data_IF_653594602776
#
_entry.id   IF_653594602776
#
_cell.length_a   1.000
_cell.length_b   1.000
_cell.length_c   1.000
_cell.angle_alpha   90.00
_cell.angle_beta   90.00
_cell.angle_gamma   90.00
#
_symmetry.space_group_name_H-M   'P 1'
#
loop_
_entity.id
_entity.type
_entity.pdbx_description
1 polymer ?
#
# COMPACT_ATOMS: atom_id res chain seq x y z
N UNK A 1 8.35 12.27 7.10
CA UNK A 1 7.36 11.58 8.89
C UNK A 1 8.01 10.48 9.46
N UNK A 2 8.39 10.78 10.28
CA UNK A 2 8.72 8.82 11.07
C UNK A 2 7.97 7.86 10.84
N UNK A 3 6.37 8.17 10.92
CA UNK A 3 5.58 7.14 10.79
C UNK A 3 5.66 6.33 9.55
N UNK A 4 6.00 7.19 8.43
CA UNK A 4 6.37 6.47 6.95
C UNK A 4 7.38 5.67 6.80
N UNK A 5 8.97 6.13 7.45
CA UNK A 5 9.56 5.36 7.69
C UNK A 5 9.77 4.59 8.44
N UNK A 6 9.21 4.49 9.63
CA UNK A 6 9.27 3.42 10.38
C UNK A 6 8.44 2.13 9.75
N UNK A 7 7.12 2.96 9.39
CA UNK A 7 6.42 1.68 8.19
C UNK A 7 7.10 1.06 7.23
N UNK A 8 7.97 2.08 6.66
CA UNK A 8 8.45 1.28 5.83
C UNK A 8 9.74 0.26 5.52
N UNK A 9 10.14 0.70 7.36
CA UNK A 9 11.05 -0.33 7.60
C UNK A 9 10.31 -1.85 8.72
N UNK A 10 9.32 -1.72 8.64
CA UNK A 10 8.54 -2.71 10.15
C UNK A 10 7.90 -3.29 9.05
N UNK A 11 7.08 -2.94 7.89
CA UNK A 11 6.06 -3.70 7.01
C UNK A 11 5.91 -2.98 5.71
N UNK A 12 6.11 -3.43 4.64
CA UNK A 12 6.10 -2.58 3.34
C UNK A 12 4.56 -2.70 2.84
N UNK A 13 3.94 -3.75 2.74
CA UNK A 13 2.38 -3.54 2.64
C UNK A 13 1.68 -2.40 3.45
N UNK A 14 1.97 -2.28 4.97
CA UNK A 14 1.43 -1.65 5.70
C UNK A 14 1.85 -0.04 5.41
N UNK A 15 3.10 -0.01 4.80
CA UNK A 15 3.94 1.68 4.49
C UNK A 15 3.14 2.19 2.96
N UNK A 16 3.00 0.85 1.78
CA UNK A 16 2.45 1.38 0.84
C UNK A 16 0.53 1.66 1.09
N UNK A 17 0.01 0.90 1.82
CA UNK A 17 -1.20 1.35 2.01
C UNK A 17 -1.91 2.75 2.89
N UNK A 18 -0.53 2.79 3.55
CA UNK A 18 -0.25 4.26 4.26
C UNK A 18 -0.49 5.16 3.60
N UNK A 19 0.72 5.41 2.46
CA UNK A 19 0.93 5.99 1.68
C UNK A 19 0.00 6.55 0.80
N UNK A 20 -0.59 5.75 0.07
CA UNK A 20 -1.72 5.65 -0.85
C UNK A 20 -3.01 6.07 0.27
N UNK A 21 -3.59 5.91 1.52
CA UNK A 21 -4.48 6.77 2.55
C UNK A 21 -3.72 8.61 1.73
N UNK A 22 -2.81 8.75 2.33
CA UNK A 22 -2.19 10.16 2.43
C UNK A 22 -2.15 10.54 1.05
N UNK A 23 -1.89 10.23 -0.06
CA UNK A 23 -2.29 10.81 -1.53
C UNK A 23 -3.34 10.56 -1.78
N UNK A 24 -4.92 10.01 -1.05
CA UNK A 24 -5.94 10.09 -1.06
C UNK A 24 -6.59 11.44 -0.51
N UNK A 25 -5.93 11.68 0.81
CA UNK A 25 -6.57 12.62 1.87
C UNK A 25 -5.99 14.11 1.08
N UNK A 26 -4.68 14.23 0.84
CA UNK A 26 -3.95 15.13 -0.06
C UNK A 26 -4.87 15.65 -1.15
N UNK A 27 -5.28 14.60 -2.03
CA UNK A 27 -6.33 14.58 -3.28
C UNK A 27 -8.18 15.48 -2.62
N UNK A 28 -8.14 14.77 -1.65
CA UNK A 28 -9.66 15.13 -0.55
C UNK A 28 -9.30 16.58 -0.41
N UNK A 29 -8.41 17.03 0.07
CA UNK A 29 -7.83 18.28 0.73
C UNK A 29 -7.84 19.49 -0.73
N UNK A 30 -7.44 19.06 -2.00
CA UNK A 30 -7.38 19.50 -3.40
C UNK A 30 -5.86 20.08 -3.01
N UNK A 31 -5.22 19.42 -2.40
CA UNK A 31 -3.84 19.58 -2.66
C UNK A 31 -3.21 21.36 -1.92
N UNK A 32 -3.61 21.77 -1.21
CA UNK A 32 -4.30 22.53 -0.28
C UNK A 32 -3.35 22.20 1.11
N UNK A 33 -2.32 22.98 1.37
CA UNK A 33 -1.30 22.96 2.65
C UNK A 33 -2.05 23.12 3.82
N UNK A 34 -2.98 24.84 3.58
CA UNK A 34 -3.33 25.07 4.85
C UNK A 34 -5.13 24.63 5.41
N UNK A 35 -6.31 23.62 4.01
CA UNK A 35 -6.62 22.42 4.79
C UNK A 35 -5.85 21.47 5.21
N UNK A 36 -4.82 21.02 4.80
CA UNK A 36 -4.23 19.60 5.67
C UNK A 36 -3.91 20.28 6.94
N UNK A 37 -3.24 20.88 7.21
CA UNK A 37 -2.87 21.60 8.55
C UNK A 37 -4.09 21.48 9.52
N UNK A 38 -4.84 22.12 8.56
CA UNK A 38 -6.37 22.51 9.76
C UNK A 38 -7.17 21.17 10.28
N UNK A 39 -7.31 20.58 9.43
CA UNK A 39 -7.99 19.14 9.68
C UNK A 39 -7.03 18.09 9.85
N UNK A 40 -5.57 18.12 9.66
CA UNK A 40 -4.52 17.35 10.51
C UNK A 40 -3.76 17.22 10.90
N UNK A 41 -2.73 18.36 10.28
CA UNK A 41 -1.63 18.25 11.16
C UNK A 41 -2.23 19.07 12.79
N UNK A 42 -2.46 19.96 13.10
CA UNK A 42 -3.46 20.69 14.02
C UNK A 42 -4.12 19.54 15.00
N UNK A 43 -4.46 18.51 14.45
CA UNK A 43 -5.24 17.61 15.91
C UNK A 43 -4.09 16.60 16.25
N UNK A 44 -2.49 16.71 15.96
CA UNK A 44 -1.27 15.50 16.89
C UNK A 44 -0.95 16.49 17.65
N UNK A 45 -1.16 16.17 18.86
CA UNK A 45 -0.32 16.63 20.17
C UNK A 45 0.87 16.78 19.77
N UNK A 46 1.33 17.94 19.55
CA UNK A 46 2.86 17.27 19.20
C UNK A 46 3.14 18.96 19.25
N UNK A 47 5.26 19.00 19.59
CA UNK A 47 5.73 20.72 19.44
C UNK A 47 5.32 20.98 18.10
N UNK A 48 5.38 22.85 17.79
CA UNK A 48 5.50 23.43 16.23
C UNK A 48 6.46 23.39 15.48
N UNK A 49 7.58 22.94 15.97
CA UNK A 49 8.78 22.13 15.00
C UNK A 49 8.02 20.96 14.37
N UNK A 50 7.45 20.09 15.08
CA UNK A 50 7.20 18.87 14.66
C UNK A 50 6.19 18.87 13.45
N UNK A 51 5.14 19.90 14.03
CA UNK A 51 4.36 20.26 13.24
C UNK A 51 4.62 20.86 11.91
N UNK A 52 5.53 22.00 11.99
CA UNK A 52 5.95 22.29 10.67
C UNK A 52 7.23 21.29 9.90
N UNK A 53 7.48 20.25 10.57
CA UNK A 53 8.05 19.24 9.64
C UNK A 53 6.75 18.22 8.88
N UNK A 54 5.93 18.31 9.74
CA UNK A 54 4.91 17.84 8.99
C UNK A 54 3.95 18.20 7.85
N UNK A 55 4.65 20.00 7.95
CA UNK A 55 4.07 20.77 6.90
C UNK A 55 4.87 20.41 5.28
N UNK A 56 6.00 20.52 6.00
CA UNK A 56 7.23 20.49 4.89
C UNK A 56 7.05 18.72 4.08
N UNK A 57 6.82 17.60 5.20
CA UNK A 57 6.83 16.71 4.32
C UNK A 57 5.23 16.78 3.11
N UNK A 58 4.18 16.81 4.24
CA UNK A 58 2.93 17.52 2.95
C UNK A 58 3.28 17.91 1.79
N UNK A 59 4.08 19.29 1.93
CA UNK A 59 4.08 20.10 0.65
C UNK A 59 5.55 19.22 -0.07
N UNK A 60 6.16 18.44 0.23
CA UNK A 60 6.78 17.71 -0.93
C UNK A 60 6.01 16.61 -1.23
N UNK A 61 5.33 15.86 -0.71
CA UNK A 61 4.31 14.56 -1.26
C UNK A 61 3.53 15.80 -2.84
N UNK A 62 2.99 16.88 -1.76
CA UNK A 62 1.93 17.83 -3.16
C UNK A 62 2.78 18.18 -4.56
N UNK A 63 4.23 18.49 -4.03
CA UNK A 63 5.05 18.43 -5.32
C UNK A 63 5.03 17.64 -6.15
N UNK A 64 5.50 16.91 -5.85
CA UNK A 64 5.46 15.36 -6.60
C UNK A 64 4.25 15.24 -6.76
N UNK A 65 3.31 15.11 -6.46
CA UNK A 65 2.15 14.76 -7.50
C UNK A 65 1.49 15.57 -8.04
N UNK A 66 1.85 17.05 -8.21
CA UNK A 66 1.90 17.68 -9.35
C UNK A 66 3.17 17.85 -10.53
N UNK A 67 4.88 17.18 -10.04
CA UNK A 67 5.11 17.47 -11.33
C UNK A 67 4.97 15.60 -11.99
N UNK A 68 4.58 15.13 -11.30
CA UNK A 68 4.50 13.29 -11.86
C UNK A 68 2.65 13.73 -12.42
N UNK A 69 2.25 14.55 -12.67
CA UNK A 69 0.80 14.47 -12.85
C UNK A 69 0.06 13.58 -12.55
N UNK A 70 0.04 13.45 -10.72
CA UNK A 70 -1.14 12.20 -9.81
C UNK A 70 -1.67 13.15 -9.64
N UNK A 71 -2.36 14.14 -9.50
CA UNK A 71 -3.31 15.08 -9.18
C UNK A 71 -4.72 14.82 -8.35
N UNK A 72 -4.88 13.98 -9.86
CA UNK A 72 -6.66 13.55 -9.61
C UNK A 72 -6.32 11.86 -9.64
N UNK A 73 -5.47 11.26 -9.98
CA UNK A 73 -5.54 9.80 -10.21
C UNK A 73 -4.23 8.73 -9.96
N UNK A 74 -4.19 8.00 -9.67
CA UNK A 74 -2.84 7.06 -9.58
C UNK A 74 -1.90 7.47 -8.38
N UNK A 75 -0.75 6.68 -8.20
CA UNK A 75 -0.04 6.58 -7.25
C UNK A 75 1.37 7.11 -7.61
N UNK A 76 2.01 8.00 -6.41
CA UNK A 76 3.55 8.69 -7.15
C UNK A 76 4.24 7.45 -7.35
N UNK A 77 5.24 7.55 -8.30
CA UNK A 77 6.36 6.77 -9.27
C UNK A 77 7.21 5.98 -8.06
N UNK A 78 7.43 6.53 -6.87
CA UNK A 78 7.96 5.94 -6.23
C UNK A 78 7.48 4.35 -5.61
N UNK A 79 6.04 4.40 -4.84
CA UNK A 79 5.17 3.94 -4.66
C UNK A 79 4.47 2.69 -5.79
N UNK A 80 4.80 3.35 -7.23
CA UNK A 80 4.65 2.07 -7.89
C UNK A 80 6.32 1.53 -7.65
N UNK A 81 7.08 2.08 -8.34
CA UNK A 81 8.19 1.32 -7.72
C UNK A 81 8.69 0.11 -6.53
N UNK A 82 7.99 0.37 -5.72
CA UNK A 82 7.99 -0.43 -4.36
C UNK A 82 7.02 -1.48 -4.77
N UNK A 83 6.28 -1.54 -5.44
CA UNK A 83 5.26 -2.46 -5.43
C UNK A 83 5.37 -3.70 -7.07
N UNK A 84 6.17 -2.45 -7.84
CA UNK A 84 6.97 -4.10 -8.57
C UNK A 84 8.26 -4.43 -8.26
N UNK A 85 9.24 -3.58 -7.36
CA UNK A 85 10.25 -4.60 -6.36
C UNK A 85 9.39 -5.67 -5.70
N UNK A 86 8.22 -5.70 -5.34
CA UNK A 86 7.81 -6.58 -4.49
C UNK A 86 7.46 -7.58 -5.08
N UNK A 87 6.95 -7.21 -6.75
CA UNK A 87 6.27 -7.96 -7.53
C UNK A 87 7.53 -9.17 -7.83
N UNK A 88 8.62 -8.34 -8.53
CA UNK A 88 9.54 -8.98 -8.58
C UNK A 88 9.91 -9.88 -7.79
N UNK A 89 10.13 -9.79 -6.08
CA UNK A 89 10.37 -10.49 -5.04
C UNK A 89 9.03 -11.94 -5.00
N UNK A 90 7.65 -11.97 -5.46
CA UNK A 90 6.85 -11.83 -5.38
C UNK A 90 7.11 -13.52 -6.57
N UNK A 91 7.44 -12.93 -7.89
CA UNK A 91 8.16 -14.26 -9.15
C UNK A 91 9.36 -14.77 -8.53
N UNK A 92 10.26 -14.19 -7.75
CA UNK A 92 11.70 -15.48 -7.03
C UNK A 92 11.06 -16.27 -6.32
N UNK A 93 9.87 -16.06 -5.06
CA UNK A 93 9.47 -16.48 -4.15
C UNK A 93 8.58 -17.67 -4.88
N UNK A 94 7.95 -17.56 -5.92
CA UNK A 94 7.01 -18.33 -6.73
C UNK A 94 8.21 -19.58 -7.23
N UNK A 95 9.26 -19.17 -7.52
CA UNK A 95 10.25 -20.23 -8.31
C UNK A 95 11.21 -20.27 -7.35
N UNK A 96 11.14 -20.59 -5.95
CA UNK A 96 12.11 -20.94 -5.20
C UNK A 96 11.58 -22.39 -4.28
N UNK A 97 12.09 -23.56 -4.71
CA UNK A 97 12.28 -24.71 -4.06
C UNK A 97 12.14 -24.63 -2.60
N UNK A 98 12.36 -23.81 -1.72
CA UNK A 98 12.48 -23.71 -0.49
C UNK A 98 10.90 -23.21 -0.04
N UNK A 99 10.29 -22.36 -0.99
CA UNK A 99 9.38 -21.25 -0.67
C UNK A 99 7.87 -22.24 -0.65
N UNK A 100 7.55 -23.31 -0.44
CA UNK A 100 6.56 -24.38 -0.66
C UNK A 100 5.02 -23.39 0.06
N UNK A 101 5.63 -23.40 1.64
CA UNK A 101 4.04 -22.61 2.04
C UNK A 101 3.99 -21.24 1.36
N UNK A 102 4.71 -20.59 0.47
CA UNK A 102 4.29 -18.98 -0.07
C UNK A 102 3.63 -19.79 -1.15
N UNK A 103 4.16 -20.74 -2.24
CA UNK A 103 3.48 -21.24 -2.87
C UNK A 103 1.71 -21.75 -2.86
N UNK A 104 1.84 -22.27 -1.68
CA UNK A 104 0.58 -22.89 -1.50
C UNK A 104 -0.15 -21.62 -0.81
N UNK A 105 0.19 -20.68 0.20
CA UNK A 105 -0.54 -19.73 0.33
C UNK A 105 -1.01 -18.66 -0.94
N UNK A 106 -0.17 -19.01 -2.07
CA UNK A 106 -0.63 -17.89 -3.26
C UNK A 106 -1.66 -18.99 -4.16
N UNK A 107 -1.30 -19.78 -4.10
CA UNK A 107 -2.56 -20.95 -5.51
C UNK A 107 -3.92 -20.66 -4.26
N UNK A 108 -4.36 -20.77 -2.89
CA UNK A 108 -5.31 -20.53 -1.98
C UNK A 108 -5.49 -19.38 -2.80
N UNK A 109 -4.99 -18.05 -2.99
CA UNK A 109 -5.46 -16.31 -3.18
C UNK A 109 -5.73 -16.43 -4.39
N UNK A 110 -4.92 -16.99 -5.65
CA UNK A 110 -5.27 -16.82 -6.69
C UNK A 110 -6.62 -16.86 -7.42
N UNK A 111 -7.64 -17.62 -7.11
CA UNK A 111 -8.93 -17.15 -7.25
C UNK A 111 -9.80 -15.45 -7.02
N UNK A 112 -8.84 -15.57 -5.95
CA UNK A 112 -9.53 -14.04 -5.65
C UNK A 112 -8.68 -12.71 -6.52
N UNK A 113 -7.44 -13.30 -6.27
CA UNK A 113 -6.33 -12.33 -7.60
C UNK A 113 -7.23 -12.18 -8.77
N UNK A 114 -7.29 -13.22 -9.41
CA UNK A 114 -8.12 -13.39 -10.68
C UNK A 114 -9.26 -12.22 -10.97
N UNK A 115 -10.15 -12.45 -10.06
CA UNK A 115 -11.42 -11.88 -10.07
C UNK A 115 -11.11 -10.53 -9.90
N UNK A 116 -9.89 -10.19 -8.99
CA UNK A 116 -9.61 -8.40 -8.92
C UNK A 116 -8.52 -7.73 -10.01
N UNK A 117 -7.90 -8.72 -10.84
CA UNK A 117 -7.62 -8.18 -11.57
C UNK A 117 -8.66 -8.23 -12.59
N UNK A 118 -9.19 -9.23 -13.50
CA UNK A 118 -10.50 -8.77 -13.86
C UNK A 118 -11.17 -7.65 -13.65
N UNK A 119 -11.61 -7.04 -12.28
CA UNK A 119 -12.37 -6.36 -12.11
C UNK A 119 -11.71 -4.70 -12.12
N UNK A 120 -10.30 -4.72 -12.37
CA UNK A 120 -9.20 -3.63 -12.50
C UNK A 120 -9.67 -2.94 -14.30
N UNK A 121 -10.56 -4.04 -14.93
CA UNK A 121 -10.28 -3.47 -16.31
C UNK A 121 -9.01 -3.23 -17.39
N UNK A 122 -7.50 -4.29 -16.86
CA UNK A 122 -6.73 -4.20 -16.87
C UNK A 122 -5.86 -2.52 -17.14
N UNK A 123 -6.03 -2.15 -15.80
CA UNK A 123 -5.44 -0.88 -15.65
C UNK A 123 -4.37 -1.21 -14.53
N UNK A 124 -4.62 -2.60 -13.60
CA UNK A 124 -3.20 -2.84 -12.96
C UNK A 124 -2.07 -3.09 -13.90
N UNK A 125 -0.98 -3.40 -13.18
CA UNK A 125 0.68 -3.45 -13.98
C UNK A 125 0.42 -4.76 -13.69
N UNK A 126 0.66 -5.47 -12.44
CA UNK A 126 0.73 -6.91 -12.15
C UNK A 126 -0.40 -6.83 -11.03
N UNK A 127 -0.42 -8.12 -10.41
CA UNK A 127 -1.59 -8.79 -9.21
C UNK A 127 -1.09 -8.75 -8.19
N UNK A 128 0.13 -8.29 -7.32
CA UNK A 128 0.69 -7.67 -6.04
C UNK A 128 -0.21 -6.25 -6.41
N UNK A 129 0.04 -5.48 -7.30
CA UNK A 129 -1.04 -4.16 -7.58
C UNK A 129 -2.30 -4.49 -7.63
N UNK A 130 -3.18 -5.13 -7.74
CA UNK A 130 -4.24 -5.48 -7.61
C UNK A 130 -4.83 -6.05 -6.04
N UNK A 131 -3.81 -6.69 -5.45
CA UNK A 131 -4.04 -7.38 -4.49
C UNK A 131 -4.20 -6.19 -3.76
N UNK A 132 -3.20 -5.24 -3.66
CA UNK A 132 -3.23 -3.25 -3.20
C UNK A 132 -4.63 -3.02 -3.24
N UNK A 133 -4.87 -2.50 -4.20
CA UNK A 133 -6.33 -2.06 -4.79
C UNK A 133 -7.22 -2.67 -4.06
N UNK A 134 -7.28 -3.77 -4.23
CA UNK A 134 -8.31 -5.00 -3.14
C UNK A 134 -8.65 -4.38 -1.71
N UNK A 135 -7.11 -5.04 -0.87
CA UNK A 135 -7.47 -4.25 0.37
C UNK A 135 -7.33 -2.65 0.72
N UNK A 136 -6.88 -1.46 -0.30
CA UNK A 136 -7.15 -0.51 0.16
C UNK A 136 -8.73 -0.37 -0.16
N UNK A 137 -9.32 -0.57 -0.65
CA UNK A 137 -10.88 -0.79 -1.28
C UNK A 137 -11.71 -1.30 -0.20
N UNK A 138 -11.33 -2.78 0.57
CA UNK A 138 -11.62 -3.06 1.77
C UNK A 138 -11.88 -2.08 3.26
N UNK A 139 -10.12 -1.37 2.95
CA UNK A 139 -10.23 -0.22 4.27
C UNK A 139 -11.48 1.04 4.23
N UNK A 140 -11.44 1.12 2.92
CA UNK A 140 -12.24 2.42 2.63
C UNK A 140 -13.70 1.96 2.94
N UNK A 141 -13.99 0.33 2.76
CA UNK A 141 -15.57 0.23 3.67
C UNK A 141 -15.56 -0.11 4.49
N UNK A 142 -14.88 -0.42 5.44
CA UNK A 142 -14.61 -0.30 6.59
C UNK A 142 -14.93 0.69 6.81
N UNK A 143 -14.23 1.89 6.53
CA UNK A 143 -14.29 3.65 7.13
C UNK A 143 -15.62 3.87 6.83
N UNK A 144 -16.09 3.61 5.96
CA UNK A 144 -18.01 3.72 5.84
C UNK A 144 -18.46 2.73 6.52
N UNK A 145 -18.25 1.73 7.02
CA UNK A 145 -19.01 0.84 8.15
C UNK A 145 -20.11 -0.04 7.02
N UNK A 146 -19.54 -0.40 5.72
CA UNK A 146 -20.58 -0.80 4.67
C UNK A 146 -19.77 -2.45 4.47
N UNK A 147 -20.80 -3.26 4.50
CA UNK A 147 -20.28 -5.03 4.82
C UNK A 147 -19.96 -5.31 3.38
N UNK A 148 -19.45 -6.16 3.49
CA UNK A 148 -19.05 -7.02 2.57
C UNK A 148 -19.65 -8.54 2.53
N UNK A 149 -19.85 -9.33 0.85
CA UNK A 149 -20.71 -10.64 1.31
C UNK A 149 -19.19 -11.45 1.98
N UNK A 150 -19.83 -13.05 2.32
CA UNK A 150 -18.76 -13.72 2.39
C UNK A 150 -17.89 -14.49 1.91
N UNK A 151 -18.38 -14.67 0.67
CA UNK A 151 -17.42 -15.15 -0.28
C UNK A 151 -16.29 -13.79 -0.90
N UNK A 152 -16.67 -12.68 -0.65
CA UNK A 152 -15.42 -11.58 -1.12
C UNK A 152 -15.07 -11.21 0.36
N UNK A 153 -15.06 -11.63 1.78
CA UNK A 153 -14.56 -11.96 3.28
C UNK A 153 -13.50 -13.01 3.03
N UNK A 154 -13.76 -14.30 2.54
CA UNK A 154 -12.90 -15.37 2.31
C UNK A 154 -12.08 -14.89 1.44
N UNK A 155 -12.09 -14.63 0.09
CA UNK A 155 -11.30 -13.87 -0.89
C UNK A 155 -10.23 -12.81 -0.36
N UNK A 156 -10.44 -12.23 0.23
CA UNK A 156 -9.86 -11.10 0.95
C UNK A 156 -8.77 -11.76 2.51
N UNK A 157 -9.74 -12.68 2.93
CA UNK A 157 -8.55 -13.19 4.05
C UNK A 157 -7.46 -13.99 3.20
N UNK A 158 -7.70 -14.71 2.26
CA UNK A 158 -6.15 -15.37 1.68
C UNK A 158 -5.61 -14.61 0.96
N UNK A 159 -6.31 -13.29 0.54
CA UNK A 159 -4.92 -12.12 0.05
C UNK A 159 -4.66 -11.39 1.11
N UNK A 160 -5.34 -11.21 2.14
CA UNK A 160 -4.72 -10.62 3.28
C UNK A 160 -3.47 -11.28 3.96
N UNK A 161 -3.54 -12.63 3.82
CA UNK A 161 -2.50 -13.97 4.29
C UNK A 161 -1.43 -14.02 3.48
N UNK A 162 -1.64 -13.76 1.95
CA UNK A 162 -0.29 -13.81 0.92
C UNK A 162 0.25 -12.72 1.58
N UNK A 163 -0.44 -11.36 1.99
CA UNK A 163 0.29 -9.69 1.24
C UNK A 163 1.13 -9.79 2.92
N UNK A 164 0.82 -10.54 3.69
CA UNK A 164 1.16 -10.20 5.22
C UNK A 164 3.10 -11.32 4.98
N UNK A 165 2.39 -12.33 4.09
CA UNK A 165 3.59 -13.31 3.89
C UNK A 165 4.70 -12.93 3.37
N UNK A 166 4.03 -12.40 1.98
CA UNK A 166 5.38 -11.41 1.32
C UNK A 166 5.97 -10.05 1.85
N UNK A 167 5.52 -9.78 2.70
CA UNK A 167 5.84 -8.39 2.91
C UNK A 167 6.97 -9.03 4.31
N UNK A 168 6.52 -10.02 5.04
CA UNK A 168 7.49 -10.48 5.91
C UNK A 168 8.62 -11.01 5.24
N UNK A 169 8.26 -11.82 4.26
CA UNK A 169 9.39 -12.65 3.61
C UNK A 169 10.78 -11.02 2.72
N UNK A 170 10.10 -10.33 2.33
CA UNK A 170 10.14 -9.07 1.76
C UNK A 170 11.57 -8.74 2.63
N UNK A 171 11.19 -8.56 4.11
CA UNK A 171 11.77 -7.64 4.99
C UNK A 171 13.17 -8.39 5.45
N UNK A 172 12.94 -9.94 5.15
CA UNK A 172 14.14 -10.90 5.89
C UNK A 172 14.97 -11.04 4.75
N UNK A 173 14.54 -10.65 3.21
CA UNK A 173 15.60 -10.75 2.30
C UNK A 173 16.62 -9.59 1.83
N UNK A 174 15.57 -8.17 2.49
CA UNK A 174 16.80 -6.34 2.57
C UNK A 174 17.17 -6.74 3.87
N UNK A 175 16.89 -7.49 5.07
CA UNK A 175 17.79 -8.00 6.09
C UNK A 175 19.07 -8.97 5.95
N UNK A 176 19.16 -9.19 4.67
CA UNK A 176 19.74 -10.52 4.51
C UNK A 176 19.59 -11.94 5.32
N UNK A 177 18.83 -12.34 5.65
CA UNK A 177 18.11 -13.18 6.62
C UNK A 177 17.57 -14.32 5.80
N UNK A 178 17.42 -13.94 4.01
CA UNK A 178 17.26 -15.19 3.30
C UNK A 178 17.95 -14.94 1.98
N UNK A 179 18.12 -15.68 1.31
CA UNK A 179 18.63 -15.46 -0.40
C UNK A 179 17.98 -16.03 -1.07
N UNK A 180 17.13 -15.36 -2.21
CA UNK A 180 16.34 -15.95 -3.17
C UNK A 180 16.84 -16.06 -4.49
#
# INVERSE_FOLDING_TARGET
MIIAREKKKENIAEYILYMWQIEHIIRVLNLDIEKIYQNIIIKFDQPDSVKNEMKSWYLGLISMMKEENKTEKGHLQILQNTINDLYNFHLQMLNSDNEQNYVDTYNLSKPGIDDLVLKSNQTVQNEIEACFNGLYGLLMFRMQNKTISPETAGAMNHISRLIALLSKRYKQFENGEIEI
#
